data_IF_027433305746
#
_entry.id   IF_027433305746
#
_cell.length_a   1.000
_cell.length_b   1.000
_cell.length_c   1.000
_cell.angle_alpha   90.00
_cell.angle_beta   90.00
_cell.angle_gamma   90.00
#
_symmetry.space_group_name_H-M   'P 1'
#
loop_
_entity.id
_entity.type
_entity.pdbx_description
1 polymer ?
#
# COMPACT_ATOMS: atom_id res chain seq x y z
N UNK A 1 -19.98 -14.33 -2.71
CA UNK A 1 -21.04 -15.59 -1.82
C UNK A 1 -22.53 -15.92 -2.41
N UNK A 2 -23.12 -15.06 -3.37
CA UNK A 2 -24.19 -16.02 -4.55
C UNK A 2 -23.77 -16.51 -5.18
N UNK A 3 -22.55 -17.33 -5.77
CA UNK A 3 -22.72 -18.77 -6.53
C UNK A 3 -22.88 -20.13 -5.70
N UNK A 4 -21.96 -19.64 -4.68
CA UNK A 4 -22.01 -20.92 -3.32
C UNK A 4 -23.35 -21.49 -2.85
N UNK A 5 -23.96 -20.38 -2.53
CA UNK A 5 -25.33 -20.53 -2.03
C UNK A 5 -26.46 -20.99 -3.24
N UNK A 6 -26.38 -20.55 -4.65
CA UNK A 6 -27.00 -20.71 -5.54
C UNK A 6 -26.83 -21.62 -5.51
N UNK A 7 -25.87 -23.04 -5.78
CA UNK A 7 -24.90 -24.37 -6.30
C UNK A 7 -25.75 -24.91 -4.83
N UNK A 8 -25.40 -24.46 -3.42
CA UNK A 8 -25.92 -25.17 -2.87
C UNK A 8 -27.67 -25.20 -2.60
N UNK A 9 -28.29 -24.52 -2.60
CA UNK A 9 -29.46 -24.60 -3.19
C UNK A 9 -30.05 -25.30 -4.45
N UNK A 10 -29.53 -25.14 -5.28
CA UNK A 10 -29.63 -25.61 -6.48
C UNK A 10 -29.53 -27.77 -6.66
N UNK A 11 -28.46 -27.97 -5.16
CA UNK A 11 -27.84 -29.34 -5.03
C UNK A 11 -29.38 -29.75 -4.04
N UNK A 12 -30.01 -28.93 -3.36
CA UNK A 12 -31.26 -29.23 -2.62
C UNK A 12 -32.20 -29.40 -3.21
N UNK A 13 -32.83 -28.80 -4.32
CA UNK A 13 -33.87 -28.81 -5.39
C UNK A 13 -33.90 -29.90 -5.92
N UNK A 14 -32.29 -30.30 -6.54
CA UNK A 14 -32.05 -31.77 -7.48
C UNK A 14 -32.44 -32.56 -6.22
N UNK A 15 -32.11 -32.96 -5.19
CA UNK A 15 -32.06 -33.95 -3.88
C UNK A 15 -33.70 -33.97 -3.76
N UNK A 16 -34.61 -33.09 -3.86
CA UNK A 16 -36.07 -33.27 -3.72
C UNK A 16 -36.43 -33.83 -4.82
N UNK A 17 -36.22 -33.21 -5.96
CA UNK A 17 -36.61 -33.72 -7.10
C UNK A 17 -36.40 -35.43 -7.36
N UNK A 18 -35.12 -35.70 -7.18
CA UNK A 18 -34.81 -37.49 -6.99
C UNK A 18 -35.98 -37.90 -6.60
N UNK A 19 -36.03 -37.63 -5.26
CA UNK A 19 -36.98 -38.37 -3.65
C UNK A 19 -38.51 -38.17 -4.48
N UNK A 20 -38.92 -37.02 -5.28
CA UNK A 20 -40.53 -37.18 -5.56
C UNK A 20 -40.42 -38.30 -6.97
N UNK A 21 -39.07 -38.07 -7.78
CA UNK A 21 -39.36 -39.19 -8.58
C UNK A 21 -39.23 -40.45 -8.60
N UNK A 22 -38.38 -40.83 -7.59
CA UNK A 22 -38.37 -42.44 -7.04
C UNK A 22 -39.46 -42.52 -6.15
N UNK A 23 -40.08 -41.82 -5.73
CA UNK A 23 -41.56 -42.12 -5.41
C UNK A 23 -42.45 -42.30 -6.41
N UNK A 24 -42.84 -41.48 -7.20
CA UNK A 24 -43.12 -42.10 -8.61
C UNK A 24 -43.09 -43.37 -9.04
N UNK A 25 -41.97 -43.40 -9.01
CA UNK A 25 -41.44 -45.06 -9.81
C UNK A 25 -41.86 -46.24 -8.90
N UNK A 26 -42.03 -45.81 -7.30
CA UNK A 26 -42.49 -46.79 -6.62
C UNK A 26 -43.69 -47.39 -7.19
N UNK A 27 -44.70 -45.97 -6.96
CA UNK A 27 -46.11 -46.52 -7.10
C UNK A 27 -46.52 -46.40 -8.71
N UNK A 28 -45.57 -46.55 -9.77
CA UNK A 28 -45.54 -47.41 -11.12
C UNK A 28 -45.34 -48.82 -11.01
N UNK A 29 -44.23 -49.22 -10.06
CA UNK A 29 -44.11 -50.37 -9.91
C UNK A 29 -44.95 -51.07 -9.24
N UNK A 30 -45.54 -50.38 -8.42
CA UNK A 30 -47.18 -51.34 -7.53
C UNK A 30 -48.08 -51.56 -8.47
N UNK A 31 -48.40 -50.55 -9.30
CA UNK A 31 -49.35 -50.28 -10.48
C UNK A 31 -48.80 -51.26 -11.49
N UNK A 32 -47.37 -51.41 -12.07
CA UNK A 32 -47.18 -52.83 -12.54
C UNK A 32 -47.43 -54.36 -12.23
N UNK A 33 -47.39 -53.96 -10.91
CA UNK A 33 -47.43 -55.62 -9.80
C UNK A 33 -48.86 -55.82 -10.29
N UNK A 34 -49.96 -54.65 -9.77
CA UNK A 34 -50.84 -54.90 -9.88
C UNK A 34 -52.01 -55.24 -11.03
N UNK A 35 -51.31 -54.87 -12.19
CA UNK A 35 -52.06 -55.05 -13.66
C UNK A 35 -51.42 -56.54 -13.69
N UNK A 36 -50.11 -56.94 -14.09
CA UNK A 36 -49.32 -58.16 -13.85
C UNK A 36 -50.30 -59.31 -13.25
N UNK A 37 -50.59 -59.32 -11.95
CA UNK A 37 -51.19 -60.14 -11.57
C UNK A 37 -52.92 -60.38 -11.81
N UNK A 38 -53.17 -59.10 -12.40
CA UNK A 38 -54.64 -58.90 -13.16
C UNK A 38 -54.14 -60.33 -14.31
N UNK A 39 -53.14 -59.69 -14.89
CA UNK A 39 -52.99 -61.19 -16.47
C UNK A 39 -52.59 -62.38 -16.05
N UNK A 40 -52.51 -62.56 -14.71
CA UNK A 40 -51.59 -63.70 -14.49
C UNK A 40 -50.22 -63.98 -14.69
N UNK A 41 -49.54 -62.91 -14.79
CA UNK A 41 -47.68 -63.21 -15.40
C UNK A 41 -47.55 -63.47 -16.70
N UNK A 42 -48.28 -63.71 -17.35
CA UNK A 42 -48.27 -64.22 -18.59
C UNK A 42 -47.35 -63.39 -19.46
N UNK A 43 -46.26 -63.60 -20.21
CA UNK A 43 -45.95 -62.77 -21.42
C UNK A 43 -46.62 -62.63 -22.38
N UNK A 44 -47.27 -61.44 -22.91
CA UNK A 44 -48.05 -61.32 -23.64
C UNK A 44 -47.87 -60.87 -24.73
N UNK A 45 -47.33 -61.58 -25.90
CA UNK A 45 -47.55 -60.53 -26.82
C UNK A 45 -48.15 -59.99 -27.72
N UNK A 46 -48.25 -58.73 -27.59
CA UNK A 46 -49.06 -57.35 -28.22
C UNK A 46 -49.69 -58.29 -29.47
N UNK A 47 -48.88 -58.19 -30.24
CA UNK A 47 -48.99 -57.68 -32.12
C UNK A 47 -49.64 -59.23 -32.50
N UNK A 48 -49.22 -60.45 -31.58
CA UNK A 48 -50.00 -62.18 -31.88
C UNK A 48 -51.61 -61.82 -31.41
N UNK A 49 -51.75 -61.22 -30.54
CA UNK A 49 -53.03 -61.20 -29.93
C UNK A 49 -54.28 -60.24 -30.84
N UNK A 50 -53.61 -58.87 -31.30
CA UNK A 50 -53.75 -58.16 -32.01
C UNK A 50 -54.47 -59.28 -33.34
N UNK A 51 -53.41 -60.24 -34.16
CA UNK A 51 -53.21 -60.91 -35.47
C UNK A 51 -54.93 -61.95 -34.96
N UNK A 52 -54.52 -62.41 -33.20
CA UNK A 52 -55.39 -63.76 -33.70
C UNK A 52 -56.96 -62.98 -33.72
N UNK A 53 -57.24 -61.82 -32.70
CA UNK A 53 -58.36 -61.06 -32.75
C UNK A 53 -58.53 -60.98 -34.19
N UNK A 54 -58.38 -60.07 -34.78
CA UNK A 54 -58.36 -60.29 -36.40
C UNK A 54 -59.13 -61.34 -36.86
N UNK A 55 -58.38 -62.86 -36.61
CA UNK A 55 -58.41 -63.70 -37.44
C UNK A 55 -60.01 -64.02 -36.88
N UNK A 56 -60.07 -64.50 -35.62
CA UNK A 56 -61.18 -64.55 -34.61
C UNK A 56 -62.74 -64.20 -35.62
N UNK A 57 -62.30 -62.41 -35.42
CA UNK A 57 -63.61 -61.78 -35.81
C UNK A 57 -63.64 -62.16 -37.47
N UNK A 58 -62.98 -61.97 -38.39
CA UNK A 58 -62.92 -62.59 -39.41
C UNK A 58 -63.60 -64.08 -39.96
N UNK A 59 -62.75 -65.34 -38.92
CA UNK A 59 -63.70 -65.96 -38.53
C UNK A 59 -65.49 -66.19 -38.41
N UNK A 60 -65.53 -65.07 -37.72
CA UNK A 60 -66.78 -65.10 -37.25
C UNK A 60 -67.77 -64.26 -38.13
N UNK A 61 -66.93 -62.98 -39.22
CA UNK A 61 -68.16 -62.85 -40.69
C UNK A 61 -68.00 -63.52 -41.25
N UNK A 62 -67.93 -64.76 -41.43
CA UNK A 62 -67.58 -65.45 -42.55
C UNK A 62 -68.51 -66.96 -41.72
N UNK A 63 -68.67 -67.43 -40.95
CA UNK A 63 -69.17 -68.70 -40.24
C UNK A 63 -70.72 -68.61 -40.01
N UNK A 64 -71.87 -69.41 -40.25
CA UNK A 64 -72.71 -69.63 -40.10
C UNK A 64 -73.32 -69.70 -39.20
N UNK A 65 -73.79 -68.62 -38.69
CA UNK A 65 -74.78 -68.97 -37.51
C UNK A 65 -75.81 -70.19 -36.69
N UNK A 66 -74.67 -70.63 -35.19
CA UNK A 66 -75.15 -71.27 -34.71
C UNK A 66 -75.17 -70.06 -33.35
N UNK A 67 -76.47 -69.97 -32.60
CA UNK A 67 -76.11 -68.85 -31.43
C UNK A 67 -75.29 -69.46 -30.32
N UNK A 68 -75.22 -70.46 -29.86
CA UNK A 68 -74.25 -70.76 -29.05
C UNK A 68 -72.80 -70.74 -29.45
N UNK A 69 -72.54 -70.78 -30.67
CA UNK A 69 -70.94 -70.90 -30.93
C UNK A 69 -70.34 -69.28 -30.76
N UNK A 70 -71.67 -68.26 -31.68
CA UNK A 70 -71.54 -66.98 -31.40
C UNK A 70 -71.70 -66.60 -29.91
N UNK A 71 -71.83 -67.08 -29.28
CA UNK A 71 -71.32 -66.49 -27.97
C UNK A 71 -70.36 -66.98 -27.21
N UNK A 72 -69.87 -68.00 -27.79
CA UNK A 72 -68.63 -68.40 -27.31
C UNK A 72 -67.38 -67.64 -27.95
N UNK A 73 -67.48 -67.68 -29.42
CA UNK A 73 -66.77 -66.33 -29.96
C UNK A 73 -66.62 -64.85 -29.60
N UNK A 74 -68.14 -64.36 -28.99
CA UNK A 74 -67.98 -63.11 -28.84
C UNK A 74 -67.41 -63.10 -27.24
N UNK A 75 -67.18 -64.24 -26.48
CA UNK A 75 -67.05 -64.60 -24.83
C UNK A 75 -64.96 -64.17 -24.98
N UNK A 76 -64.20 -65.22 -26.06
CA UNK A 76 -63.13 -65.29 -26.29
C UNK A 76 -62.77 -64.10 -26.44
N UNK A 77 -63.09 -63.01 -27.85
CA UNK A 77 -62.50 -61.99 -28.44
C UNK A 77 -62.91 -60.84 -27.35
N UNK A 78 -63.63 -61.17 -26.40
CA UNK A 78 -63.60 -60.26 -25.43
C UNK A 78 -62.71 -60.41 -24.34
N UNK A 79 -62.34 -61.53 -24.00
CA UNK A 79 -61.33 -62.09 -22.89
C UNK A 79 -59.59 -61.19 -23.42
N UNK A 80 -59.54 -61.51 -24.88
CA UNK A 80 -58.09 -61.48 -25.53
C UNK A 80 -58.25 -60.21 -25.57
N UNK A 81 -59.63 -59.17 -26.08
CA UNK A 81 -59.26 -57.39 -26.40
C UNK A 81 -58.87 -57.08 -24.46
N UNK A 82 -59.16 -57.82 -23.51
CA UNK A 82 -59.13 -57.39 -22.22
C UNK A 82 -57.53 -57.59 -21.86
N UNK A 83 -56.74 -58.91 -22.39
CA UNK A 83 -55.44 -58.98 -22.06
C UNK A 83 -54.70 -58.43 -22.99
N UNK A 84 -55.07 -57.68 -24.33
CA UNK A 84 -54.71 -56.98 -25.39
C UNK A 84 -54.01 -55.67 -24.52
N UNK A 85 -55.42 -55.12 -24.06
CA UNK A 85 -55.65 -53.73 -23.23
C UNK A 85 -55.20 -53.94 -21.78
N UNK A 86 -54.73 -55.12 -21.38
CA UNK A 86 -53.56 -54.90 -19.91
C UNK A 86 -52.34 -54.91 -20.65
N UNK A 87 -51.83 -55.52 -21.62
CA UNK A 87 -50.81 -55.72 -22.50
C UNK A 87 -50.35 -54.35 -22.40
N UNK A 88 -50.93 -53.25 -23.28
CA UNK A 88 -50.77 -51.89 -23.37
C UNK A 88 -50.32 -51.30 -22.72
N UNK A 89 -51.42 -51.20 -21.70
CA UNK A 89 -51.09 -50.71 -20.25
C UNK A 89 -49.54 -50.54 -19.59
N UNK A 90 -49.67 -52.66 -19.57
CA UNK A 90 -48.22 -52.84 -19.31
C UNK A 90 -47.18 -52.23 -19.64
N UNK A 91 -47.14 -51.83 -21.02
CA UNK A 91 -46.25 -51.84 -21.89
C UNK A 91 -45.73 -49.85 -21.63
N UNK A 92 -46.71 -49.82 -21.55
CA UNK A 92 -46.53 -47.69 -21.21
C UNK A 92 -46.43 -47.53 -19.75
N UNK A 93 -46.72 -48.76 -18.67
CA UNK A 93 -46.25 -48.67 -17.44
C UNK A 93 -44.53 -48.80 -17.33
N UNK A 94 -44.24 -49.93 -18.41
CA UNK A 94 -42.33 -49.80 -18.27
C UNK A 94 -41.72 -48.89 -19.01
N UNK A 95 -42.52 -48.25 -20.03
CA UNK A 95 -41.78 -46.89 -20.68
C UNK A 95 -41.86 -45.57 -19.79
N UNK A 96 -42.64 -45.88 -19.19
CA UNK A 96 -42.62 -44.72 -18.06
C UNK A 96 -41.69 -44.84 -16.30
N UNK A 97 -41.44 -45.79 -16.29
CA UNK A 97 -40.66 -46.68 -15.27
C UNK A 97 -39.54 -46.00 -15.96
N UNK A 98 -38.76 -46.64 -17.27
CA UNK A 98 -37.61 -46.91 -17.92
C UNK A 98 -37.29 -45.06 -18.00
N UNK A 99 -38.22 -44.28 -18.74
CA UNK A 99 -38.09 -42.59 -18.69
C UNK A 99 -37.93 -42.20 -17.27
N UNK A 100 -38.44 -42.11 -16.20
CA UNK A 100 -37.90 -41.76 -14.81
C UNK A 100 -37.21 -41.97 -14.53
N UNK A 101 -36.71 -43.48 -14.62
CA UNK A 101 -35.48 -44.22 -14.22
C UNK A 101 -34.13 -43.84 -14.92
N UNK A 102 -34.30 -43.11 -16.02
CA UNK A 102 -33.17 -42.83 -16.55
C UNK A 102 -32.88 -40.81 -16.33
N UNK A 103 -33.71 -40.27 -15.77
CA UNK A 103 -34.33 -39.00 -15.37
C UNK A 103 -33.53 -38.74 -14.13
N UNK A 104 -33.91 -39.65 -13.58
CA UNK A 104 -32.97 -39.84 -11.73
C UNK A 104 -32.20 -40.24 -11.99
N UNK A 105 -31.29 -40.86 -13.39
CA UNK A 105 -29.81 -41.28 -13.24
C UNK A 105 -28.63 -39.84 -13.45
N UNK A 106 -29.78 -39.06 -14.74
CA UNK A 106 -29.24 -37.64 -14.98
C UNK A 106 -29.09 -37.14 -14.11
N UNK A 107 -30.32 -36.66 -13.08
CA UNK A 107 -30.22 -36.01 -12.64
C UNK A 107 -29.02 -36.09 -11.07
N UNK A 108 -29.06 -37.24 -10.35
CA UNK A 108 -28.10 -38.14 -9.30
C UNK A 108 -26.66 -37.46 -10.25
N UNK A 109 -26.01 -37.58 -11.29
CA UNK A 109 -25.12 -37.47 -11.94
C UNK A 109 -24.91 -35.97 -12.00
N UNK A 110 -25.78 -34.97 -12.45
CA UNK A 110 -25.63 -33.74 -12.11
C UNK A 110 -25.39 -33.17 -10.76
N UNK A 111 -26.06 -33.92 -10.17
CA UNK A 111 -25.73 -34.00 -8.45
C UNK A 111 -24.30 -33.87 -7.76
N UNK A 112 -23.93 -35.10 -8.21
CA UNK A 112 -22.18 -35.57 -8.20
C UNK A 112 -21.40 -34.31 -8.46
N UNK A 113 -21.41 -34.03 -9.54
CA UNK A 113 -21.06 -33.22 -10.48
C UNK A 113 -20.87 -31.68 -10.16
N UNK A 114 -22.38 -31.21 -9.23
CA UNK A 114 -22.41 -29.59 -8.60
C UNK A 114 -21.57 -30.07 -7.31
N UNK A 115 -21.76 -31.49 -6.44
CA UNK A 115 -21.01 -31.26 -5.40
C UNK A 115 -19.50 -31.33 -5.75
N UNK A 116 -18.97 -32.09 -6.33
CA UNK A 116 -17.53 -31.78 -7.27
C UNK A 116 -16.61 -30.58 -7.01
N UNK A 117 -18.04 -29.43 -8.10
CA UNK A 117 -17.56 -28.27 -8.30
C UNK A 117 -17.66 -27.46 -6.84
N UNK A 118 -18.44 -27.73 -6.11
CA UNK A 118 -18.37 -27.18 -4.77
C UNK A 118 -17.42 -27.37 -3.75
N UNK A 119 -16.62 -28.82 -4.07
CA UNK A 119 -15.76 -29.01 -2.66
C UNK A 119 -14.11 -28.49 -3.86
N UNK A 120 -14.16 -28.14 -4.90
CA UNK A 120 -13.31 -27.37 -5.75
C UNK A 120 -12.74 -25.84 -5.31
N UNK A 121 -14.30 -25.18 -5.29
CA UNK A 121 -14.29 -23.90 -4.86
C UNK A 121 -13.46 -23.69 -3.31
N UNK A 122 -14.11 -24.95 -2.65
CA UNK A 122 -14.00 -24.77 -1.32
C UNK A 122 -12.82 -25.24 -0.74
N UNK A 123 -11.59 -26.59 -1.28
CA UNK A 123 -10.71 -26.79 -1.47
C UNK A 123 -9.65 -25.72 -1.94
N UNK A 124 -9.57 -25.49 -3.32
CA UNK A 124 -8.77 -24.76 -4.08
C UNK A 124 -8.75 -23.61 -4.16
N UNK A 125 -10.25 -22.39 -4.20
CA UNK A 125 -10.06 -21.36 -4.22
C UNK A 125 -9.68 -20.84 -2.99
N UNK A 126 -10.77 -21.39 -2.05
CA UNK A 126 -11.19 -20.75 -0.73
C UNK A 126 -9.81 -20.61 0.21
N UNK A 127 -8.99 -22.09 0.05
CA UNK A 127 -8.22 -22.42 0.98
C UNK A 127 -6.64 -21.81 0.52
N UNK A 128 -6.89 -21.53 -0.53
CA UNK A 128 -5.31 -20.68 -1.15
C UNK A 128 -5.28 -19.27 -1.04
N UNK A 129 -6.71 -18.68 -1.20
CA UNK A 129 -7.12 -16.96 -0.72
C UNK A 129 -6.73 -16.79 0.61
N UNK A 130 -7.37 -18.00 1.73
CA UNK A 130 -6.77 -17.65 3.04
C UNK A 130 -5.62 -17.77 3.40
N UNK A 131 -4.99 -18.78 2.72
CA UNK A 131 -3.38 -19.09 2.54
C UNK A 131 -2.64 -17.43 2.18
N UNK A 132 -3.11 -16.58 1.28
CA UNK A 132 -2.43 -15.64 0.81
C UNK A 132 -2.58 -14.14 2.09
N UNK A 133 -3.69 -14.32 2.20
CA UNK A 133 -4.26 -13.39 3.51
C UNK A 133 -3.71 -13.62 4.63
N UNK A 134 -3.00 -14.96 4.62
CA UNK A 134 -2.30 -14.63 6.38
C UNK A 134 -0.75 -14.15 5.57
N UNK A 135 -0.18 -14.78 4.50
CA UNK A 135 0.91 -14.74 4.26
C UNK A 135 1.04 -12.93 3.83
N UNK A 136 0.01 -12.76 3.39
CA UNK A 136 -0.28 -10.99 3.24
C UNK A 136 -0.37 -10.06 4.57
N UNK A 137 -0.88 -10.74 6.07
CA UNK A 137 -0.67 -10.29 7.27
C UNK A 137 0.42 -10.09 7.87
N UNK A 138 1.09 -11.36 7.77
CA UNK A 138 2.85 -11.48 7.96
C UNK A 138 3.67 -10.87 7.17
N UNK A 139 3.28 -10.75 6.07
CA UNK A 139 4.22 -9.42 5.46
C UNK A 139 4.15 -7.85 6.11
N UNK A 140 2.72 -7.58 6.12
CA UNK A 140 2.44 -6.29 6.44
C UNK A 140 2.97 -6.12 8.02
N UNK A 141 2.67 -7.20 8.70
CA UNK A 141 3.44 -7.00 10.40
C UNK A 141 4.95 -6.59 10.38
N UNK A 142 5.79 -7.29 9.56
CA UNK A 142 6.92 -7.37 9.40
C UNK A 142 7.15 -5.69 8.92
N UNK A 143 6.62 -5.37 7.93
CA UNK A 143 7.00 -4.17 7.65
C UNK A 143 6.69 -3.21 8.22
N UNK A 144 5.28 -3.08 9.31
CA UNK A 144 5.31 -2.21 10.07
C UNK A 144 6.05 -2.41 11.64
N UNK A 145 6.99 -3.78 11.85
CA UNK A 145 7.74 -3.67 12.62
C UNK A 145 8.95 -3.02 11.92
N UNK A 146 9.17 -3.07 10.69
CA UNK A 146 10.38 -2.47 10.10
C UNK A 146 10.49 -0.65 10.55
N UNK A 147 9.63 -0.60 10.03
CA UNK A 147 8.94 1.27 10.01
C UNK A 147 9.04 1.90 11.48
N UNK A 148 8.63 0.56 12.45
CA UNK A 148 8.97 1.09 14.02
C UNK A 148 10.49 1.28 14.13
N UNK A 149 10.91 0.27 13.95
CA UNK A 149 12.32 0.45 14.15
C UNK A 149 13.00 1.64 13.52
N UNK A 150 12.93 2.05 12.40
CA UNK A 150 13.57 2.43 11.51
C UNK A 150 13.41 4.31 12.18
N UNK A 151 11.73 4.36 12.53
CA UNK A 151 11.35 5.82 13.23
C UNK A 151 12.16 5.60 14.91
N UNK A 152 12.32 4.58 15.45
CA UNK A 152 13.00 4.14 16.84
C UNK A 152 14.50 4.70 16.75
N UNK A 153 14.94 4.71 15.25
CA UNK A 153 16.34 5.13 14.75
C UNK A 153 16.57 6.34 14.53
N UNK A 154 15.48 6.71 13.80
CA UNK A 154 15.86 8.59 13.37
C UNK A 154 15.27 9.51 14.15
N UNK A 155 14.23 9.12 15.12
CA UNK A 155 14.12 10.19 16.09
C UNK A 155 15.28 10.40 17.04
N UNK A 156 16.26 9.60 17.75
CA UNK A 156 16.74 9.95 18.48
C UNK A 156 18.14 10.59 17.46
N UNK A 157 18.66 10.34 16.10
CA UNK A 157 19.39 11.26 14.76
C UNK A 157 18.95 12.46 15.26
N UNK A 158 17.45 13.18 15.17
CA UNK A 158 17.03 14.16 14.60
C UNK A 158 17.04 15.03 16.07
N UNK A 159 16.93 13.81 17.10
CA UNK A 159 17.41 15.23 18.13
C UNK A 159 18.78 15.99 18.96
N UNK A 160 19.57 14.45 18.23
CA UNK A 160 21.15 14.84 18.19
C UNK A 160 21.04 15.64 17.45
N UNK A 161 20.80 15.62 16.22
CA UNK A 161 20.89 17.18 14.88
C UNK A 161 20.47 18.38 15.51
N UNK A 162 19.21 18.30 16.50
CA UNK A 162 19.30 19.72 16.70
C UNK A 162 19.80 20.50 18.07
N UNK A 163 20.14 19.35 18.50
CA UNK A 163 20.70 20.05 19.85
C UNK A 163 22.63 20.17 19.34
N UNK A 164 23.42 19.68 18.38
CA UNK A 164 24.19 20.47 17.66
C UNK A 164 24.06 21.39 16.79
N UNK A 165 22.84 21.50 15.97
CA UNK A 165 22.40 23.05 15.94
C UNK A 165 22.62 23.69 16.88
N UNK A 166 21.92 23.83 17.86
CA UNK A 166 21.98 24.55 18.97
C UNK A 166 23.14 25.15 19.93
N UNK A 167 24.28 23.72 19.66
CA UNK A 167 25.55 24.06 20.10
C UNK A 167 26.72 25.03 18.87
N UNK A 168 26.24 24.76 18.05
CA UNK A 168 27.07 25.60 16.57
C UNK A 168 26.39 26.91 16.91
N UNK A 169 25.02 27.31 16.87
CA UNK A 169 24.95 28.60 17.17
C UNK A 169 25.31 29.37 18.19
N UNK A 170 25.40 28.64 19.54
CA UNK A 170 26.26 29.24 20.87
C UNK A 170 27.44 29.42 20.69
N UNK A 171 28.22 28.73 19.77
CA UNK A 171 29.27 28.70 19.43
C UNK A 171 29.86 29.90 18.51
N UNK A 172 28.79 30.15 17.19
CA UNK A 172 28.82 30.97 16.93
C UNK A 172 28.76 32.35 16.94
N UNK A 173 27.87 32.72 18.58
CA UNK A 173 27.75 33.95 18.83
C UNK A 173 28.58 34.44 20.13
N UNK A 174 29.41 33.26 20.40
CA UNK A 174 30.94 33.79 21.39
C UNK A 174 31.94 33.84 20.54
N UNK A 175 31.76 33.84 19.02
CA UNK A 175 32.84 33.73 18.22
C UNK A 175 32.84 35.69 17.81
N UNK A 176 31.63 35.23 17.43
CA UNK A 176 30.88 37.15 17.07
C UNK A 176 31.22 38.00 18.48
N UNK A 177 31.31 38.03 19.51
CA UNK A 177 31.74 38.81 20.90
C UNK A 177 32.91 38.93 21.00
N UNK A 178 33.69 37.35 20.88
CA UNK A 178 35.39 37.44 21.06
C UNK A 178 35.62 38.49 19.68
N UNK A 179 35.22 38.05 18.45
CA UNK A 179 35.87 39.24 17.59
C UNK A 179 35.44 40.55 17.47
N UNK A 180 33.72 40.77 18.60
CA UNK A 180 33.73 42.32 18.69
C UNK A 180 34.81 43.37 19.62
N UNK A 181 34.56 42.32 20.93
CA UNK A 181 35.68 42.67 22.06
C UNK A 181 37.46 43.01 21.11
N UNK A 182 37.75 41.96 20.42
CA UNK A 182 39.41 41.88 19.73
C UNK A 182 39.30 43.64 19.35
N UNK A 183 38.10 43.46 18.33
CA UNK A 183 38.14 45.51 17.42
C UNK A 183 38.65 46.35 18.61
N UNK A 184 37.66 46.27 19.54
CA UNK A 184 37.51 47.09 20.64
C UNK A 184 38.97 47.55 21.35
N UNK A 185 39.40 46.26 21.77
CA UNK A 185 40.78 46.24 22.23
C UNK A 185 42.01 47.21 21.60
N UNK A 186 41.52 46.34 20.06
CA UNK A 186 42.58 47.45 18.99
C UNK A 186 42.62 48.53 18.88
N UNK A 187 41.13 49.00 18.74
CA UNK A 187 40.66 50.36 18.77
C UNK A 187 41.34 51.57 19.84
N UNK A 188 41.24 50.80 21.31
CA UNK A 188 41.95 51.15 22.78
C UNK A 188 43.59 51.24 22.51
N UNK A 189 44.25 50.35 21.86
CA UNK A 189 45.69 50.06 21.90
C UNK A 189 46.39 51.48 20.58
N UNK A 190 45.07 51.44 19.30
CA UNK A 190 45.97 52.59 18.38
C UNK A 190 45.09 54.05 18.98
N UNK A 191 44.60 53.79 20.25
CA UNK A 191 44.10 55.30 20.61
C UNK A 191 45.90 55.77 21.67
N UNK A 192 46.42 54.82 22.43
CA UNK A 192 46.76 54.84 23.19
C UNK A 192 48.18 54.62 22.69
N UNK A 193 48.61 54.28 21.15
CA UNK A 193 49.72 54.46 20.94
C UNK A 193 49.58 55.89 19.97
N UNK A 194 48.66 56.67 19.58
CA UNK A 194 48.41 57.86 19.05
C UNK A 194 48.42 59.29 19.89
N UNK A 195 47.72 58.83 21.19
CA UNK A 195 48.66 59.64 22.22
C UNK A 195 49.96 59.60 22.52
N UNK A 196 50.27 58.35 22.95
CA UNK A 196 51.47 58.24 23.33
C UNK A 196 52.52 59.32 21.89
N UNK A 197 52.35 59.30 20.83
CA UNK A 197 53.24 59.92 19.81
C UNK A 197 52.86 61.59 20.20
N UNK A 198 51.67 61.83 19.94
CA UNK A 198 51.46 62.89 20.38
C UNK A 198 52.50 63.77 21.82
N UNK A 199 52.18 62.92 22.99
CA UNK A 199 52.49 63.14 24.48
C UNK A 199 54.00 63.25 23.81
N UNK A 200 55.13 62.26 23.18
CA UNK A 200 56.40 62.28 23.17
C UNK A 200 56.87 63.34 21.81
N UNK A 201 55.85 64.11 20.90
CA UNK A 201 55.90 64.95 19.71
C UNK A 201 55.80 66.44 20.66
N UNK A 202 54.55 66.13 21.63
CA UNK A 202 54.65 67.81 22.19
C UNK A 202 55.92 68.01 23.31
N UNK A 203 56.23 66.80 23.87
CA UNK A 203 57.86 66.73 24.96
C UNK A 203 58.85 67.21 23.99
N UNK A 204 58.45 67.06 22.77
CA UNK A 204 59.98 67.49 21.82
C UNK A 204 60.09 68.54 21.04
N UNK A 205 58.78 69.49 21.12
CA UNK A 205 58.41 71.04 20.28
C UNK A 205 59.24 71.58 22.15
N UNK A 206 58.17 71.44 23.55
CA UNK A 206 58.64 71.92 24.59
C UNK A 206 60.18 71.84 24.54
N UNK A 207 60.87 71.06 24.95
CA UNK A 207 62.15 71.51 24.58
C UNK A 207 62.83 71.95 23.82
N UNK A 208 62.63 72.08 21.89
CA UNK A 208 62.96 72.71 21.24
C UNK A 208 62.52 74.32 21.49
N UNK A 209 61.57 74.53 22.04
CA UNK A 209 61.31 76.09 22.49
C UNK A 209 61.90 76.58 23.64
N UNK A 210 62.44 75.67 24.60
CA UNK A 210 63.30 76.27 25.94
C UNK A 210 64.67 76.18 25.27
N UNK A 211 65.09 75.53 24.42
CA UNK A 211 66.17 75.82 23.41
C UNK A 211 66.27 77.29 22.72
N UNK A 212 65.44 77.41 21.53
CA UNK A 212 65.26 78.12 20.93
C UNK A 212 65.37 79.62 21.74
N UNK A 213 64.14 79.69 23.21
CA UNK A 213 64.17 80.88 23.93
C UNK A 213 65.39 81.01 24.77
N UNK A 214 66.50 80.16 24.69
CA UNK A 214 67.44 80.01 25.67
C UNK A 214 68.84 80.34 25.02
N UNK A 215 68.55 80.20 23.74
CA UNK A 215 69.48 81.14 22.80
C UNK A 215 68.85 82.20 22.47
N UNK A 216 67.71 82.55 21.99
CA UNK A 216 67.21 84.12 21.90
C UNK A 216 67.76 84.83 23.34
N UNK A 217 67.53 84.68 24.24
CA UNK A 217 68.05 85.02 25.41
C UNK A 217 69.91 85.41 25.65
N UNK A 218 70.23 84.06 25.33
CA UNK A 218 71.78 84.56 25.48
C UNK A 218 71.86 85.18 23.69
N UNK A 219 71.42 85.53 22.86
CA UNK A 219 71.45 86.28 21.93
C UNK A 219 71.09 88.39 22.08
N UNK A 220 69.93 88.06 23.10
CA UNK A 220 69.80 89.49 23.68
C UNK A 220 70.75 89.41 24.87
N UNK A 221 71.48 89.02 25.46
CA UNK A 221 72.42 89.49 26.43
C UNK A 221 73.61 89.93 25.73
N UNK A 222 73.95 89.24 24.69
CA UNK A 222 75.13 89.37 23.71
C UNK A 222 74.36 91.24 23.17
N UNK A 223 73.55 91.02 22.55
CA UNK A 223 72.77 92.44 22.00
C UNK A 223 73.10 93.74 22.71
N UNK A 224 72.50 93.01 24.41
CA UNK A 224 72.22 93.97 25.44
C UNK A 224 73.77 94.64 25.80
N UNK A 225 75.13 93.62 25.86
CA UNK A 225 76.08 93.73 26.52
C UNK A 225 76.60 94.87 25.22
N UNK A 226 76.66 94.65 24.23
CA UNK A 226 76.92 95.04 22.76
C UNK A 226 77.08 96.85 22.79
N UNK A 227 75.29 96.65 22.82
CA UNK A 227 74.81 98.24 23.13
C UNK A 227 75.25 98.98 24.27
N UNK A 228 75.60 98.49 25.38
CA UNK A 228 76.14 98.99 26.94
C UNK A 228 77.74 99.40 26.48
N UNK A 229 78.58 98.82 25.99
CA UNK A 229 79.80 99.14 25.67
C UNK A 229 79.77 99.96 24.58
N UNK A 230 78.45 100.20 23.44
CA UNK A 230 78.76 101.46 22.27
C UNK A 230 78.46 102.42 23.64
N UNK A 231 77.22 102.31 24.46
CA UNK A 231 77.04 103.51 25.46
C UNK A 231 78.02 104.05 26.47
N UNK A 232 79.54 103.15 26.85
CA UNK A 232 80.38 104.01 27.22
C UNK A 232 81.27 104.54 26.44
N UNK A 233 81.45 104.68 24.87
CA UNK A 233 81.88 105.16 24.10
C UNK A 233 83.50 104.24 23.58
N UNK A 234 83.61 102.82 23.92
CA UNK A 234 84.27 102.24 23.32
C UNK A 234 84.02 102.17 21.71
N UNK A 235 85.26 102.19 20.97
CA UNK A 235 85.23 101.89 19.41
C UNK A 235 84.67 100.01 19.39
N UNK A 236 83.60 100.42 18.66
CA UNK A 236 82.58 98.86 18.44
C UNK A 236 82.93 98.31 17.25
N UNK A 237 83.74 97.28 16.50
CA UNK A 237 83.59 96.63 15.53
C UNK A 237 82.34 96.25 14.73
N UNK A 238 82.13 96.63 13.56
CA UNK A 238 80.80 96.31 12.21
C UNK A 238 80.62 95.05 12.66
N UNK A 239 81.50 94.33 12.15
CA UNK A 239 81.11 92.36 12.46
C UNK A 239 80.29 92.40 13.76
N UNK A 240 80.93 92.37 14.77
CA UNK A 240 80.70 92.46 16.29
C UNK A 240 79.56 92.77 16.45
N UNK A 241 78.81 93.63 16.41
CA UNK A 241 77.84 94.76 16.50
C UNK A 241 76.55 93.31 15.59
N UNK A 242 76.77 92.96 14.73
CA UNK A 242 75.90 92.11 13.92
C UNK A 242 75.59 90.53 14.38
N UNK A 243 76.87 90.51 15.68
CA UNK A 243 76.70 89.25 15.97
C UNK A 243 77.57 87.96 14.77
N UNK A 244 78.23 88.57 13.77
CA UNK A 244 78.85 87.54 13.13
C UNK A 244 80.48 87.34 13.00
N UNK A 245 80.83 87.29 14.68
CA UNK A 245 82.29 87.31 15.19
C UNK A 245 82.45 86.58 15.85
N UNK A 246 83.30 85.18 14.50
CA UNK A 246 83.85 83.82 15.24
C UNK A 246 83.32 83.02 14.61
N UNK A 247 82.64 82.59 13.43
CA UNK A 247 82.88 80.71 12.39
C UNK A 247 84.24 81.00 12.19
N UNK A 248 85.39 81.05 12.78
CA UNK A 248 86.48 80.43 12.19
C UNK A 248 87.49 79.12 13.36
N UNK A 249 87.62 77.88 12.60
CA UNK A 249 88.17 77.22 13.54
C UNK A 249 87.55 76.32 14.00
N UNK A 250 86.53 75.09 13.27
CA UNK A 250 87.36 73.56 13.90
C UNK A 250 86.91 72.25 13.12
N UNK A 251 87.65 73.01 11.78
CA UNK A 251 87.55 71.88 10.47
C UNK A 251 89.42 70.77 11.68
N UNK A 252 88.49 69.89 12.12
CA UNK A 252 89.09 68.02 12.09
C UNK A 252 88.51 67.37 12.59
#
# INVERSE_FOLDING_TARGET
>A
MNMLRQLRDRRSELLQRIKELIEKVKKYRELLKVVNDLVGGKPVDRDKLKELIEKLEFEHEISPTDPEKEWEFFRTIQQLEKELNAAEVLTRIKDYINKTSQEIERLRNERIELGQRMRDIYTNSLMNIKAQIQELKKKRDSIVNEIVQLKSKRDPLKARRDELKTQILKKSAEIKELRDKLRELNDEINKYQLLLIAARKSKNLATKKQEEERLREEARKKAEESLQRLMKGERVDLNYLLGLGLEDNNEK
#
